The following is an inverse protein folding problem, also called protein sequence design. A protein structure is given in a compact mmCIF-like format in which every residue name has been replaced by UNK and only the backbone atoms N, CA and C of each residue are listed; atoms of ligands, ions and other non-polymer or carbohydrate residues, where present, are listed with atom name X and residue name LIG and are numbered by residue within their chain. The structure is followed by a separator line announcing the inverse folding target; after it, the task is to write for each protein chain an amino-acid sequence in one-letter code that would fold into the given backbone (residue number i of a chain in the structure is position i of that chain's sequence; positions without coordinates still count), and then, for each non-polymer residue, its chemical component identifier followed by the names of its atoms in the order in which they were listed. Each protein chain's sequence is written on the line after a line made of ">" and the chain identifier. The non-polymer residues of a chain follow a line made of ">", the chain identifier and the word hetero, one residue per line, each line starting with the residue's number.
data_IF_647947254638
#
_entry.id   IF_647947254638
#
_cell.length_a   1.000
_cell.length_b   1.000
_cell.length_c   1.000
_cell.angle_alpha   90.00
_cell.angle_beta   90.00
_cell.angle_gamma   90.00
#
_symmetry.space_group_name_H-M   'P 1'
#
loop_
_entity.id
_entity.type
_entity.pdbx_description
1 polymer ?
#
# COMPACT_ATOMS: atom_id res chain seq x y z
N UNK A 1 -0.46 10.30 -5.92
CA UNK A 1 0.34 9.59 -5.96
C UNK A 1 1.02 8.09 -5.56
N UNK A 2 1.24 7.79 -3.89
CA UNK A 2 1.06 6.55 -3.39
C UNK A 2 0.45 5.65 -4.15
N UNK A 3 -0.64 5.47 -4.55
CA UNK A 3 -1.33 4.35 -4.95
C UNK A 3 -0.52 3.90 -6.27
N UNK A 4 0.00 4.79 -7.53
CA UNK A 4 0.59 4.71 -8.31
C UNK A 4 1.73 4.61 -7.99
N UNK A 5 2.95 4.57 -6.74
CA UNK A 5 3.89 4.51 -6.78
C UNK A 5 3.98 2.92 -6.58
N UNK A 6 2.78 2.54 -5.77
CA UNK A 6 3.05 1.32 -5.26
C UNK A 6 2.97 0.26 -6.44
N UNK A 7 1.85 0.92 -7.31
CA UNK A 7 1.55 -0.45 -8.05
C UNK A 7 3.04 -0.91 -9.24
N UNK A 8 3.93 0.81 -9.51
CA UNK A 8 5.01 0.39 -9.92
C UNK A 8 6.18 -0.60 -9.72
N UNK A 9 6.53 -0.32 -7.82
CA UNK A 9 6.60 -1.12 -7.26
C UNK A 9 6.37 -3.03 -6.78
N UNK A 10 4.44 -2.98 -7.47
CA UNK A 10 4.23 -4.28 -8.17
C UNK A 10 3.63 -4.44 -6.31
N UNK A 11 3.14 -3.50 -5.72
CA UNK A 11 1.37 -3.51 -4.97
C UNK A 11 0.59 -3.00 -5.18
N UNK A 12 -0.87 -3.67 -5.08
CA UNK A 12 -1.73 -3.54 -5.37
C UNK A 12 -2.36 -2.27 -4.52
N UNK A 13 -3.12 -1.26 -4.06
CA UNK A 13 -3.45 -0.55 -3.34
C UNK A 13 -4.51 -0.06 -3.73
N UNK A 14 -5.77 -0.14 -2.78
CA UNK A 14 -6.91 0.45 -2.97
C UNK A 14 -7.36 1.84 -2.27
N UNK A 15 -7.35 3.18 -2.34
CA UNK A 15 -8.03 4.36 -2.05
C UNK A 15 -9.59 4.26 -2.34
N UNK A 16 -10.29 5.10 -1.10
CA UNK A 16 -11.41 5.37 -0.84
C UNK A 16 -11.49 6.58 -0.06
N UNK A 17 -12.72 6.80 0.76
CA UNK A 17 -13.52 7.87 1.42
C UNK A 17 -13.33 9.35 0.78
N UNK A 18 -14.54 9.98 0.68
CA UNK A 18 -15.13 11.02 -0.16
C UNK A 18 -14.05 12.03 -0.69
N UNK A 19 -12.85 12.17 0.17
CA UNK A 19 -12.10 13.14 -0.16
C UNK A 19 -10.79 12.19 -1.25
N UNK A 20 -10.87 11.05 -1.41
CA UNK A 20 -9.70 9.69 -2.28
C UNK A 20 -8.59 9.94 -1.04
N UNK A 21 -8.38 10.23 0.38
CA UNK A 21 -7.21 10.68 0.80
C UNK A 21 -7.44 9.16 2.17
N UNK A 22 -7.86 8.26 2.15
CA UNK A 22 -7.89 6.98 2.73
C UNK A 22 -6.73 5.62 1.98
N UNK A 23 -6.07 5.15 2.20
CA UNK A 23 -5.59 3.67 1.78
C UNK A 23 -6.32 2.61 2.94
N UNK A 24 -7.12 1.49 2.14
CA UNK A 24 -7.15 0.18 2.45
C UNK A 24 -6.60 -0.80 2.12
N UNK A 25 -6.17 -1.35 3.22
CA UNK A 25 -5.24 -2.54 3.50
C UNK A 25 -6.17 -3.70 3.81
N UNK A 26 -6.48 -4.46 2.67
CA UNK A 26 -7.69 -5.79 2.62
C UNK A 26 -7.03 -6.97 2.29
N UNK A 27 -5.78 -7.26 2.95
CA UNK A 27 -5.14 -8.62 2.88
C UNK A 27 -6.04 -9.75 3.09
N UNK A 28 -5.99 -10.91 2.76
CA UNK A 28 -6.63 -12.10 2.63
C UNK A 28 -6.37 -12.40 4.33
N UNK A 29 -6.90 -12.92 5.14
CA UNK A 29 -6.64 -13.73 6.65
C UNK A 29 -5.48 -14.66 6.52
N UNK A 30 -5.41 -15.12 5.25
CA UNK A 30 -4.12 -16.22 5.64
C UNK A 30 -3.12 -15.89 4.65
N UNK A 31 -3.11 -14.80 4.69
CA UNK A 31 -1.44 -14.18 4.08
C UNK A 31 -0.49 -14.35 5.53
N UNK A 32 0.58 -15.26 4.93
CA UNK A 32 1.62 -14.93 5.27
C UNK A 32 2.52 -13.77 6.15
N UNK A 33 2.92 -13.71 7.55
CA UNK A 33 3.43 -12.45 7.88
C UNK A 33 4.17 -12.11 7.07
N UNK A 34 5.49 -12.58 5.99
CA UNK A 34 6.34 -12.09 5.44
C UNK A 34 6.15 -11.56 4.21
N UNK A 35 4.97 -12.05 3.79
CA UNK A 35 4.17 -10.98 2.51
C UNK A 35 3.53 -9.46 3.06
N UNK A 36 2.42 -10.06 4.09
CA UNK A 36 2.09 -8.46 4.66
C UNK A 36 3.31 -7.51 4.73
N UNK A 37 4.87 -7.90 5.77
CA UNK A 37 5.62 -6.95 6.17
C UNK A 37 6.39 -6.78 4.78
N UNK A 38 6.56 -6.82 4.03
CA UNK A 38 6.93 -6.79 2.66
C UNK A 38 5.61 -5.49 1.92
N UNK A 39 4.99 -5.86 2.12
CA UNK A 39 3.50 -4.97 1.34
C UNK A 39 3.76 -3.40 2.34
N UNK A 40 4.14 -3.92 3.95
CA UNK A 40 3.89 -2.81 4.86
C UNK A 40 5.23 -1.58 3.87
N UNK A 41 6.92 -2.61 3.70
CA UNK A 41 8.01 -1.90 3.65
C UNK A 41 7.58 -1.11 2.27
N UNK A 42 6.82 -1.48 1.24
CA UNK A 42 6.53 -0.57 -0.07
C UNK A 42 6.31 0.59 0.63
N UNK A 43 4.54 0.04 1.49
CA UNK A 43 4.21 1.61 1.33
C UNK A 43 4.88 2.61 2.25
N UNK A 44 5.79 2.53 3.23
CA UNK A 44 6.81 3.57 3.75
C UNK A 44 7.49 3.76 2.62
N UNK A 45 8.20 3.20 1.87
CA UNK A 45 8.79 3.77 1.01
C UNK A 45 8.29 4.24 -0.21
N UNK A 46 6.85 4.04 -0.43
CA UNK A 46 6.41 5.25 -1.28
C UNK A 46 6.32 6.72 0.15
N UNK A 47 5.65 6.48 0.53
CA UNK A 47 6.06 8.17 1.36
C UNK A 47 7.15 8.39 1.73
N UNK A 48 8.32 7.84 1.71
CA UNK A 48 9.36 8.40 2.11
C UNK A 48 10.07 9.19 1.00
N UNK A 49 9.93 8.13 -0.23
CA UNK A 49 10.05 9.08 -1.34
C UNK A 49 9.32 10.65 -2.18
N UNK A 50 8.14 10.69 -1.25
CA UNK A 50 7.65 11.78 -1.61
C UNK A 50 7.68 12.94 -0.33
N UNK A 51 8.55 12.99 0.66
CA UNK A 51 8.77 13.90 1.62
C UNK A 51 10.12 14.76 0.80
#
# INVERSE_FOLDING_TARGET
>A
QIVAKARDKGLILLSCGTYGNVLRVLVPLTAEDALLDKGLAIIAECFDELV
#
